data_IF_757201842587
#
_entry.id   IF_757201842587
#
_cell.length_a   1.000
_cell.length_b   1.000
_cell.length_c   1.000
_cell.angle_alpha   90.00
_cell.angle_beta   90.00
_cell.angle_gamma   90.00
#
_symmetry.space_group_name_H-M   'P 1'
#
loop_
_entity.id
_entity.type
_entity.pdbx_description
1 polymer ?
#
# COMPACT_ATOMS: atom_id res chain seq x y z
N UNK A 1 12.62 10.30 0.98
CA UNK A 1 12.14 9.75 1.93
C UNK A 1 11.23 8.80 1.45
N UNK A 2 11.01 7.70 2.32
CA UNK A 2 9.82 6.94 1.64
C UNK A 2 8.44 7.42 1.10
N UNK A 3 8.21 8.82 1.49
CA UNK A 3 6.70 9.47 1.21
C UNK A 3 6.81 9.71 -0.13
N UNK A 4 8.07 10.19 -0.51
CA UNK A 4 8.30 10.74 -2.09
C UNK A 4 8.32 9.66 -3.27
N UNK A 5 7.89 8.54 -2.76
CA UNK A 5 7.85 7.44 -4.12
C UNK A 5 6.71 7.19 -3.78
N UNK A 6 6.48 7.93 -5.66
CA UNK A 6 4.80 7.71 -5.66
C UNK A 6 4.84 7.01 -6.96
N UNK A 7 2.76 6.50 -7.09
CA UNK A 7 2.81 5.68 -7.99
C UNK A 7 3.00 5.59 -9.04
N UNK A 8 3.45 6.73 -9.68
CA UNK A 8 4.32 6.96 -11.03
C UNK A 8 5.57 6.57 -11.27
N UNK A 9 6.60 6.77 -9.79
CA UNK A 9 7.53 6.12 -9.95
C UNK A 9 7.35 4.42 -9.85
N UNK A 10 6.89 4.00 -9.54
CA UNK A 10 6.60 2.09 -10.16
C UNK A 10 6.37 2.04 -11.04
N UNK A 11 5.50 2.93 -11.96
CA UNK A 11 5.04 2.74 -14.04
C UNK A 11 6.59 2.99 -14.17
N UNK A 12 6.93 3.89 -13.95
CA UNK A 12 8.96 4.16 -14.36
C UNK A 12 9.87 3.28 -14.62
N UNK A 13 9.56 2.35 -12.97
CA UNK A 13 10.81 1.11 -12.65
C UNK A 13 10.15 0.20 -14.17
N UNK A 14 9.11 -0.17 -13.55
CA UNK A 14 7.78 -1.33 -14.90
C UNK A 14 8.41 -1.18 -16.60
N UNK A 15 8.23 0.08 -16.99
CA UNK A 15 8.69 0.33 -18.58
C UNK A 15 9.87 0.32 -18.37
N UNK A 16 10.90 1.21 -17.56
CA UNK A 16 12.41 1.00 -17.69
C UNK A 16 12.62 -0.54 -17.65
N UNK A 17 11.79 -1.65 -17.03
CA UNK A 17 12.35 -3.03 -17.01
C UNK A 17 11.81 -3.41 -18.37
N UNK A 18 11.13 -2.32 -19.26
CA UNK A 18 10.85 -2.89 -20.81
C UNK A 18 9.35 -3.96 -20.35
N UNK A 19 8.90 -3.75 -19.43
CA UNK A 19 7.07 -4.17 -18.83
C UNK A 19 6.13 -3.35 -19.86
N UNK A 20 5.04 -3.60 -20.06
CA UNK A 20 3.68 -2.30 -19.90
C UNK A 20 3.36 -1.52 -18.68
N UNK A 21 3.25 -0.57 -18.90
CA UNK A 21 2.91 0.19 -17.54
C UNK A 21 1.41 -0.08 -16.81
N UNK A 22 0.61 -0.89 -17.48
CA UNK A 22 -0.68 -1.77 -17.14
C UNK A 22 -0.42 -2.58 -16.06
N UNK A 23 0.43 -3.05 -16.08
CA UNK A 23 0.96 -4.23 -14.74
C UNK A 23 1.45 -3.34 -13.37
N UNK A 24 1.75 -1.98 -13.31
CA UNK A 24 2.07 -1.50 -12.32
C UNK A 24 0.86 -0.23 -12.37
N UNK A 25 -0.27 -0.01 -12.87
CA UNK A 25 -1.62 0.55 -12.56
C UNK A 25 -2.52 -0.73 -11.83
N UNK A 26 -2.16 -1.99 -12.63
CA UNK A 26 -3.24 -3.05 -11.47
C UNK A 26 -2.88 -3.51 -10.48
N UNK A 27 -1.91 -3.21 -10.38
CA UNK A 27 -0.87 -3.80 -9.03
C UNK A 27 -1.43 -2.97 -7.70
N UNK A 28 -1.15 -1.53 -8.14
CA UNK A 28 -1.41 -0.50 -7.69
C UNK A 28 -3.05 -0.27 -7.25
N UNK A 29 -3.38 -0.25 -8.06
CA UNK A 29 -5.16 -0.62 -8.15
C UNK A 29 -5.76 -1.84 -6.91
N UNK A 30 -5.07 -2.66 -7.34
CA UNK A 30 -5.63 -4.11 -6.82
C UNK A 30 -5.17 -3.85 -5.25
N UNK A 31 -4.19 -3.00 -4.72
CA UNK A 31 -3.53 -2.96 -3.39
C UNK A 31 -4.50 -1.94 -2.69
N UNK A 32 -4.67 -0.82 -3.45
CA UNK A 32 -5.59 0.42 -3.14
C UNK A 32 -7.22 -0.17 -2.57
N UNK A 33 -7.86 -1.51 -3.20
CA UNK A 33 -8.96 -2.10 -3.06
C UNK A 33 -9.07 -3.16 -2.22
N UNK A 34 -8.04 -3.58 -1.71
CA UNK A 34 -7.76 -5.00 -1.23
C UNK A 34 -7.12 -4.26 0.13
N UNK A 35 -6.61 -3.87 0.64
CA UNK A 35 -6.21 -3.40 2.13
C UNK A 35 -6.56 -2.58 3.02
N UNK A 36 -7.99 -2.50 2.92
CA UNK A 36 -8.91 -2.03 4.13
C UNK A 36 -9.45 -3.53 4.73
N UNK A 37 -9.57 -4.03 3.80
CA UNK A 37 -10.10 -5.89 4.51
C UNK A 37 -8.82 -6.41 5.06
N UNK A 38 -7.72 -6.16 3.75
CA UNK A 38 -6.26 -6.83 5.02
C UNK A 38 -6.15 -6.32 5.98
N UNK A 39 -6.34 -4.89 6.77
CA UNK A 39 -6.01 -4.42 7.42
C UNK A 39 -7.20 -4.60 8.42
N UNK A 40 -8.44 -4.98 8.35
CA UNK A 40 -9.52 -5.20 9.33
C UNK A 40 -9.57 -6.95 9.59
N UNK A 41 -8.41 -8.07 8.76
CA UNK A 41 -8.40 -9.06 8.75
C UNK A 41 -7.10 -9.69 9.62
N UNK A 42 -6.11 -8.86 10.16
CA UNK A 42 -4.63 -8.86 10.64
C UNK A 42 -5.56 -8.68 11.99
N UNK A 43 -6.59 -7.59 12.16
CA UNK A 43 -6.56 -6.55 13.51
C UNK A 43 -7.89 -7.75 14.57
N UNK A 44 -8.69 -9.06 13.79
CA UNK A 44 -9.04 -9.63 14.56
C UNK A 44 -7.94 -10.93 15.05
N UNK A 45 -7.07 -11.21 14.18
CA UNK A 45 -6.12 -11.93 14.57
C UNK A 45 -4.89 -11.72 15.75
N UNK A 46 -5.07 -10.67 15.59
CA UNK A 46 -3.79 -10.06 16.54
C UNK A 46 -4.07 -10.57 18.35
N UNK A 47 -3.13 -11.07 18.97
CA UNK A 47 -3.28 -11.12 20.36
C UNK A 47 -3.97 -10.18 21.12
N UNK A 48 -4.85 -10.76 22.18
CA UNK A 48 -5.56 -9.45 23.37
C UNK A 48 -4.31 -8.93 23.81
N UNK A 49 -2.96 -9.40 24.09
CA UNK A 49 -2.43 -8.52 24.31
C UNK A 49 -1.37 -7.90 23.48
N UNK A 50 -1.47 -7.79 22.52
CA UNK A 50 -0.68 -7.05 21.11
C UNK A 50 -0.81 -5.61 21.56
N UNK A 51 0.11 -4.92 21.69
CA UNK A 51 0.51 -3.30 21.87
C UNK A 51 -0.08 -2.79 20.83
N UNK A 52 -1.67 -2.02 21.22
CA UNK A 52 -2.21 -1.01 20.64
C UNK A 52 -1.62 -0.09 19.87
N UNK A 53 -0.23 0.55 20.33
CA UNK A 53 0.18 1.39 19.76
C UNK A 53 0.74 0.90 18.16
N UNK A 54 1.17 -0.22 18.31
CA UNK A 54 2.36 -0.66 16.93
C UNK A 54 1.44 -0.88 16.05
N UNK A 55 0.05 -1.41 16.05
CA UNK A 55 -0.64 -2.23 15.06
C UNK A 55 -1.49 -0.39 14.94
N UNK A 56 -1.53 0.03 15.38
CA UNK A 56 -1.92 1.42 14.84
C UNK A 56 -1.36 2.60 13.84
N UNK A 57 0.30 2.28 14.71
CA UNK A 57 1.40 3.40 14.15
C UNK A 57 1.30 2.50 12.47
N UNK A 58 1.35 1.11 12.20
CA UNK A 58 1.63 0.96 10.80
C UNK A 58 0.23 1.15 10.12
N UNK A 59 -1.00 0.61 10.96
CA UNK A 59 -2.39 1.07 10.23
C UNK A 59 -2.39 2.52 9.38
N UNK A 60 -2.22 3.56 10.32
CA UNK A 60 -2.02 4.62 9.87
C UNK A 60 -0.51 5.10 8.69
N UNK A 61 0.26 4.61 8.91
CA UNK A 61 1.29 4.96 7.97
C UNK A 61 0.79 3.90 6.01
N UNK A 62 0.17 2.72 6.27
CA UNK A 62 -0.09 1.85 5.06
C UNK A 62 -1.34 2.55 5.10
N UNK A 63 -1.93 3.66 5.04
CA UNK A 63 -3.10 4.39 4.76
C UNK A 63 -2.60 5.60 4.26
N UNK A 64 -1.85 5.96 5.28
CA UNK A 64 -1.30 7.29 4.33
C UNK A 64 -0.33 7.10 3.00
N UNK A 65 0.54 6.01 3.18
CA UNK A 65 1.09 5.72 2.08
C UNK A 65 0.25 4.97 0.61
N UNK A 66 -1.07 4.12 0.90
CA UNK A 66 -1.87 3.84 -0.20
C UNK A 66 -2.24 5.50 -1.23
N UNK A 67 -2.76 6.80 -0.02
CA UNK A 67 -3.16 7.42 -0.48
C UNK A 67 -2.14 8.07 -1.72
N UNK A 68 -1.14 7.71 -1.51
CA UNK A 68 0.70 8.22 -2.31
C UNK A 68 0.51 7.41 -3.42
N UNK A 69 -0.18 6.49 -3.68
CA UNK A 69 0.30 5.79 -4.51
C UNK A 69 -0.73 5.69 -5.59
N UNK A 70 -2.20 5.83 -5.42
CA UNK A 70 -3.03 6.49 -6.35
C UNK A 70 -2.43 6.94 -7.31
N UNK A 71 -3.02 6.69 -8.92
CA UNK A 71 -2.33 7.21 -9.92
C UNK A 71 -3.47 8.19 -10.74
N UNK A 72 -3.86 9.31 -10.89
CA UNK A 72 -5.08 9.80 -11.10
C UNK A 72 -5.74 9.67 -12.37
#
# INVERSE_FOLDING_TARGET
RIGDILGRHFIQTVEGAGLPKRFALETLEKMADTAGQALEAIERVLPADFPEVIHRAVKVGVTNRLSKLRVA
#
